data_IF_136797713889
#
_entry.id   IF_136797713889
#
_cell.length_a   1.000
_cell.length_b   1.000
_cell.length_c   1.000
_cell.angle_alpha   90.00
_cell.angle_beta   90.00
_cell.angle_gamma   90.00
#
_symmetry.space_group_name_H-M   'P 1'
#
loop_
_entity.id
_entity.type
_entity.pdbx_description
1 polymer ?
#
# COMPACT_ATOMS: atom_id res chain seq x y z
N UNK A 1 55.50 -9.51 42.27
CA UNK A 1 57.27 -9.62 41.71
C UNK A 1 57.61 -10.79 42.22
N UNK A 2 57.14 -11.64 43.57
CA UNK A 2 57.71 -12.66 43.66
C UNK A 2 56.91 -14.01 42.87
N UNK A 3 55.48 -13.84 42.43
CA UNK A 3 54.61 -14.48 41.80
C UNK A 3 55.26 -14.88 40.47
N UNK A 4 56.06 -13.77 39.86
CA UNK A 4 56.45 -13.80 38.35
C UNK A 4 57.46 -15.11 38.39
N UNK A 5 58.60 -14.82 39.63
CA UNK A 5 59.37 -15.98 39.50
C UNK A 5 59.15 -17.17 39.60
N UNK A 6 58.11 -17.61 40.28
CA UNK A 6 57.59 -18.89 40.67
C UNK A 6 57.17 -20.30 39.24
N UNK A 7 56.59 -18.60 38.17
CA UNK A 7 56.24 -19.31 36.91
C UNK A 7 57.31 -19.76 35.86
N UNK A 8 58.90 -18.98 36.11
CA UNK A 8 60.11 -19.31 35.54
C UNK A 8 60.55 -20.61 36.05
N UNK A 9 60.42 -21.01 36.96
CA UNK A 9 61.14 -22.35 37.36
C UNK A 9 60.81 -23.58 36.85
N UNK A 10 59.19 -23.80 36.54
CA UNK A 10 58.41 -24.54 35.79
C UNK A 10 58.62 -25.06 34.22
N UNK A 11 59.35 -23.64 33.73
CA UNK A 11 59.56 -24.14 32.05
C UNK A 11 60.99 -25.14 32.04
N UNK A 12 60.71 -26.53 32.32
CA UNK A 12 61.66 -27.50 31.39
C UNK A 12 62.26 -26.47 30.28
N UNK A 13 62.82 -26.38 29.56
CA UNK A 13 63.49 -25.84 28.35
C UNK A 13 63.33 -27.07 27.13
N UNK A 14 62.77 -28.07 27.49
CA UNK A 14 62.10 -28.99 26.35
C UNK A 14 60.65 -28.81 25.95
N UNK A 15 60.19 -28.02 26.44
CA UNK A 15 58.56 -27.95 25.79
C UNK A 15 58.62 -26.41 25.28
N UNK A 16 59.07 -25.75 24.69
CA UNK A 16 59.47 -24.46 24.44
C UNK A 16 58.73 -24.48 22.78
N UNK A 17 59.26 -25.76 22.57
CA UNK A 17 58.23 -26.15 21.34
C UNK A 17 56.90 -26.16 20.93
N UNK A 18 56.43 -26.93 22.07
CA UNK A 18 54.93 -26.86 22.69
C UNK A 18 54.13 -26.01 22.53
N UNK A 19 54.94 -25.22 23.85
CA UNK A 19 54.26 -23.92 23.84
C UNK A 19 53.65 -23.14 22.97
N UNK A 20 54.95 -22.90 22.22
CA UNK A 20 55.25 -21.98 20.16
C UNK A 20 54.21 -22.79 19.63
N UNK A 21 54.04 -23.81 19.69
CA UNK A 21 52.76 -24.90 18.38
C UNK A 21 51.42 -24.07 19.16
N UNK A 22 51.35 -24.39 20.19
CA UNK A 22 50.08 -23.66 21.32
C UNK A 22 49.38 -22.42 21.21
N UNK A 23 50.60 -21.48 21.54
CA UNK A 23 50.44 -19.97 21.11
C UNK A 23 50.23 -19.69 19.66
N UNK A 24 51.00 -20.34 18.45
CA UNK A 24 50.82 -20.01 17.25
C UNK A 24 49.20 -20.62 17.01
N UNK A 25 48.66 -21.51 17.55
CA UNK A 25 47.23 -22.46 17.17
C UNK A 25 46.53 -21.00 17.74
N UNK A 26 46.63 -20.76 19.20
CA UNK A 26 45.89 -19.92 19.73
C UNK A 26 45.46 -18.47 18.89
N UNK A 27 46.97 -17.96 18.70
CA UNK A 27 46.79 -16.55 17.78
C UNK A 27 45.97 -16.93 16.67
N UNK A 28 45.89 -18.18 15.88
CA UNK A 28 45.21 -18.29 14.71
C UNK A 28 43.70 -18.34 14.77
N UNK A 29 43.45 -18.81 16.15
CA UNK A 29 42.02 -19.09 16.70
C UNK A 29 41.53 -17.73 16.77
N UNK A 30 42.16 -16.89 17.58
CA UNK A 30 42.11 -15.02 17.95
C UNK A 30 42.12 -14.52 16.50
N UNK A 31 42.68 -14.68 15.41
CA UNK A 31 42.63 -14.33 14.09
C UNK A 31 41.17 -14.49 13.23
N UNK A 32 40.91 -15.97 13.77
CA UNK A 32 39.32 -16.54 12.98
C UNK A 32 38.18 -15.56 13.26
N UNK A 33 38.44 -15.94 15.08
CA UNK A 33 37.41 -15.10 15.45
C UNK A 33 36.81 -13.59 15.48
N UNK A 34 38.35 -13.12 15.75
CA UNK A 34 38.47 -11.48 15.18
C UNK A 34 37.56 -11.21 13.22
N UNK A 35 38.31 -12.13 12.64
CA UNK A 35 37.53 -12.24 11.49
C UNK A 35 36.13 -12.29 11.28
N UNK A 36 35.54 -12.88 11.76
CA UNK A 36 34.36 -13.37 12.36
C UNK A 36 33.63 -12.08 12.91
N UNK A 37 33.84 -12.12 13.74
CA UNK A 37 33.16 -10.43 14.24
C UNK A 37 33.18 -9.10 13.58
N UNK A 38 34.04 -9.00 12.49
CA UNK A 38 34.49 -7.91 11.43
C UNK A 38 33.47 -8.57 10.62
N UNK A 39 33.44 -9.43 9.90
CA UNK A 39 32.32 -10.09 8.97
C UNK A 39 31.00 -9.69 9.46
N UNK A 40 30.67 -10.24 10.50
CA UNK A 40 29.30 -10.11 11.30
C UNK A 40 28.82 -8.58 11.30
N UNK A 41 29.71 -7.83 11.60
CA UNK A 41 29.78 -6.20 12.09
C UNK A 41 28.89 -5.55 10.48
N UNK A 42 30.32 -6.25 9.37
CA UNK A 42 29.98 -5.77 7.98
C UNK A 42 28.55 -6.17 7.21
N UNK A 43 28.26 -7.54 7.94
CA UNK A 43 26.88 -7.96 7.60
C UNK A 43 25.19 -7.10 7.97
N UNK A 44 25.91 -7.05 9.62
CA UNK A 44 24.66 -5.81 10.09
C UNK A 44 24.80 -4.70 9.40
N UNK A 45 25.64 -3.85 9.17
CA UNK A 45 26.08 -2.72 8.02
C UNK A 45 25.58 -2.87 6.74
N UNK A 46 25.60 -3.94 6.03
CA UNK A 46 25.19 -4.01 5.00
C UNK A 46 23.39 -3.92 4.94
N UNK A 47 23.07 -4.64 6.30
CA UNK A 47 21.49 -4.76 6.41
C UNK A 47 20.95 -3.96 6.88
N UNK A 48 22.01 -2.78 7.44
CA UNK A 48 20.87 -1.65 7.83
C UNK A 48 20.45 -0.63 6.54
N UNK A 49 21.59 -0.47 5.96
CA UNK A 49 22.51 0.43 4.36
C UNK A 49 20.83 -0.59 3.99
N UNK A 50 21.01 -1.71 3.41
CA UNK A 50 19.57 -1.80 2.60
C UNK A 50 18.52 -1.63 3.38
N UNK A 51 18.42 -1.83 4.64
CA UNK A 51 16.99 -1.26 4.87
C UNK A 51 16.77 0.16 4.92
N UNK A 52 17.65 1.17 4.98
CA UNK A 52 17.49 2.74 4.28
C UNK A 52 17.15 2.79 2.76
N UNK A 53 17.38 1.47 1.80
CA UNK A 53 17.50 2.10 0.94
C UNK A 53 16.49 1.12 -0.19
N UNK A 54 15.20 1.18 0.53
CA UNK A 54 14.05 1.13 -0.75
C UNK A 54 13.11 2.41 -0.62
N UNK A 55 14.01 3.79 -0.82
CA UNK A 55 13.24 4.91 -0.57
C UNK A 55 12.10 5.08 -2.35
N UNK A 56 11.22 4.82 -2.21
CA UNK A 56 10.23 4.94 -3.72
C UNK A 56 10.91 6.58 -4.39
N UNK A 57 11.64 5.91 -5.80
CA UNK A 57 11.87 7.34 -6.01
C UNK A 57 10.87 7.39 -7.39
N UNK A 58 10.19 8.73 -7.09
CA UNK A 58 9.67 9.03 -7.92
C UNK A 58 10.53 9.80 -9.72
N UNK A 59 9.49 9.37 -11.02
CA UNK A 59 10.69 9.52 -12.26
C UNK A 59 9.91 11.08 -11.87
N UNK A 60 8.96 11.51 -11.98
CA UNK A 60 8.04 13.03 -11.66
C UNK A 60 8.45 13.24 -10.35
N UNK A 61 9.09 14.97 -10.47
CA UNK A 61 8.13 15.54 -9.24
C UNK A 61 8.22 17.27 -9.35
N UNK A 62 7.06 17.41 -9.12
CA UNK A 62 6.02 18.91 -9.17
C UNK A 62 6.22 19.14 -7.47
N UNK A 63 7.36 20.43 -6.97
CA UNK A 63 6.79 20.58 -5.45
C UNK A 63 5.39 21.03 -5.25
N UNK A 64 5.07 22.23 -6.11
CA UNK A 64 4.09 23.19 -6.32
C UNK A 64 2.96 22.94 -6.86
N UNK A 65 1.74 22.16 -7.03
CA UNK A 65 0.95 21.70 -8.17
C UNK A 65 0.09 23.13 -8.36
N UNK A 66 -0.29 24.45 -7.40
CA UNK A 66 -0.49 25.32 -8.47
C UNK A 66 0.20 26.03 -9.29
N UNK A 67 1.13 26.24 -8.94
CA UNK A 67 2.24 27.12 -9.57
C UNK A 67 2.42 26.40 -10.96
N UNK A 68 3.16 24.80 -11.05
CA UNK A 68 3.46 23.87 -11.39
C UNK A 68 2.34 23.35 -12.79
N UNK A 69 1.09 23.25 -12.51
CA UNK A 69 -0.22 23.00 -13.26
C UNK A 69 -0.03 22.72 -14.81
N UNK A 70 0.29 23.97 -15.53
CA UNK A 70 0.63 23.76 -16.81
C UNK A 70 1.84 22.69 -17.19
N UNK A 71 2.83 22.73 -16.54
CA UNK A 71 3.62 22.26 -16.77
C UNK A 71 3.59 20.07 -16.55
N UNK A 72 2.80 20.20 -15.44
CA UNK A 72 2.01 18.85 -14.66
C UNK A 72 1.11 18.62 -15.95
N UNK A 73 0.26 18.78 -16.13
CA UNK A 73 -0.38 18.76 -17.48
C UNK A 73 0.17 18.56 -19.03
N UNK A 74 1.02 19.47 -19.32
CA UNK A 74 1.87 19.23 -20.59
C UNK A 74 2.56 18.23 -20.56
N UNK A 75 3.09 18.02 -19.43
CA UNK A 75 4.24 16.81 -19.03
C UNK A 75 3.45 15.12 -19.41
N UNK A 76 2.17 15.03 -18.78
CA UNK A 76 1.78 13.71 -18.56
C UNK A 76 0.53 13.61 -20.03
N UNK A 77 0.82 14.37 -20.63
CA UNK A 77 -0.30 14.20 -21.98
C UNK A 77 0.07 12.79 -22.62
N UNK A 78 -0.63 11.82 -23.32
CA UNK A 78 -0.72 10.52 -23.61
C UNK A 78 -0.18 9.50 -22.78
N UNK A 79 0.08 9.91 -21.49
CA UNK A 79 1.08 8.69 -20.21
C UNK A 79 -0.18 8.26 -19.23
N UNK A 80 0.10 6.91 -19.47
CA UNK A 80 -0.38 5.99 -18.29
C UNK A 80 0.63 5.91 -17.12
N UNK A 81 -0.62 5.97 -16.27
CA UNK A 81 0.96 5.46 -14.64
C UNK A 81 0.42 6.00 -13.73
N UNK A 82 0.93 5.76 -12.13
CA UNK A 82 0.91 5.78 -10.87
C UNK A 82 1.31 7.04 -10.34
N UNK A 83 0.26 8.03 -9.76
CA UNK A 83 0.59 9.49 -9.29
C UNK A 83 0.50 9.58 -7.52
N UNK A 84 1.24 10.51 -7.02
CA UNK A 84 1.34 10.24 -5.88
C UNK A 84 0.62 12.05 -5.48
N UNK A 85 -0.27 12.14 -5.08
CA UNK A 85 -0.40 13.59 -4.18
C UNK A 85 0.19 13.90 -2.77
N UNK A 86 0.62 14.65 -2.43
CA UNK A 86 1.30 14.74 -1.14
C UNK A 86 1.03 15.93 -0.42
N UNK A 87 0.24 15.91 0.48
CA UNK A 87 0.13 17.70 1.44
C UNK A 87 1.57 17.53 1.88
N UNK A 88 1.66 19.12 2.00
CA UNK A 88 3.59 19.35 2.35
C UNK A 88 3.47 19.83 3.64
N UNK A 89 2.30 20.24 4.21
CA UNK A 89 2.14 20.71 5.90
C UNK A 89 2.19 19.40 6.28
N UNK A 90 1.33 18.25 6.20
CA UNK A 90 0.61 17.21 7.09
C UNK A 90 1.54 15.83 6.74
N UNK A 91 2.25 15.97 5.66
CA UNK A 91 3.04 14.85 4.98
C UNK A 91 2.06 13.88 4.20
N UNK A 92 0.88 13.49 4.54
CA UNK A 92 -0.43 13.37 4.54
C UNK A 92 -0.38 12.37 2.37
N UNK A 93 -0.45 10.98 2.36
CA UNK A 93 -0.50 11.16 0.80
C UNK A 93 -1.49 10.41 0.34
N UNK A 94 -1.82 10.61 -1.00
CA UNK A 94 -2.55 9.73 -1.84
C UNK A 94 -1.97 9.24 -2.71
N UNK A 95 -2.28 8.17 -3.35
CA UNK A 95 -1.67 7.37 -4.22
C UNK A 95 -2.75 6.65 -5.41
N UNK A 96 -2.90 6.94 -6.44
CA UNK A 96 -3.99 6.69 -7.65
C UNK A 96 -3.67 6.67 -9.08
N UNK A 97 -4.15 5.42 -9.55
CA UNK A 97 -3.52 5.49 -11.08
C UNK A 97 -4.14 5.79 -11.99
N UNK A 98 -4.19 6.01 -13.34
CA UNK A 98 -5.11 6.04 -14.42
C UNK A 98 -4.35 5.79 -16.12
N UNK A 99 -5.22 5.55 -16.85
CA UNK A 99 -4.68 5.53 -18.60
C UNK A 99 -4.37 6.38 -18.76
N UNK A 100 -5.17 7.56 -18.52
CA UNK A 100 -5.16 8.72 -18.99
C UNK A 100 -4.86 9.96 -18.18
N UNK A 101 -3.80 9.74 -17.72
CA UNK A 101 -2.99 10.92 -16.43
C UNK A 101 -3.25 12.81 -16.97
N UNK A 102 -3.26 12.99 -18.24
CA UNK A 102 -3.27 14.30 -18.08
C UNK A 102 -4.93 14.22 -18.33
N UNK A 103 -5.44 13.86 -18.67
CA UNK A 103 -6.93 13.92 -18.17
C UNK A 103 -7.52 14.01 -16.69
N UNK A 104 -7.28 12.76 -15.89
CA UNK A 104 -7.16 12.60 -14.53
C UNK A 104 -6.69 13.52 -13.84
N UNK A 105 -5.42 13.64 -14.01
CA UNK A 105 -5.03 15.27 -13.44
C UNK A 105 -5.42 16.93 -13.93
N UNK A 106 -5.75 16.73 -14.80
CA UNK A 106 -6.56 17.96 -15.33
C UNK A 106 -8.25 17.97 -14.76
N UNK A 107 -8.62 17.11 -13.98
CA UNK A 107 -10.39 16.89 -13.72
C UNK A 107 -10.01 17.25 -12.07
N UNK A 108 -8.69 16.88 -11.65
CA UNK A 108 -8.34 17.35 -10.11
C UNK A 108 -8.09 19.12 -10.10
N UNK A 109 -7.92 20.11 -11.00
CA UNK A 109 -7.81 20.92 -11.35
C UNK A 109 -8.80 21.99 -11.88
N UNK A 110 -9.68 21.28 -11.24
CA UNK A 110 -11.24 21.57 -11.71
C UNK A 110 -12.11 21.60 -10.93
N UNK A 111 -12.16 22.81 -9.99
CA UNK A 111 -13.54 22.55 -9.03
C UNK A 111 -14.94 22.39 -9.21
N UNK A 112 -15.38 22.56 -10.74
CA UNK A 112 -16.72 22.16 -10.60
C UNK A 112 -16.67 20.23 -10.97
N UNK A 113 -16.09 20.03 -11.42
CA UNK A 113 -15.68 18.67 -11.72
C UNK A 113 -15.36 17.95 -10.23
N UNK A 114 -14.39 18.85 -9.25
CA UNK A 114 -14.48 18.58 -7.80
C UNK A 114 -15.71 18.75 -6.69
N UNK A 115 -16.71 19.52 -7.00
CA UNK A 115 -17.62 19.32 -6.03
C UNK A 115 -18.49 18.54 -6.94
N UNK A 116 -18.70 18.87 -8.14
CA UNK A 116 -19.69 17.13 -8.38
C UNK A 116 -19.02 15.95 -7.76
N UNK A 117 -18.06 15.89 -7.72
CA UNK A 117 -17.51 14.29 -7.88
C UNK A 117 -17.41 13.87 -6.09
N UNK A 118 -17.08 14.88 -5.41
CA UNK A 118 -17.56 14.55 -3.95
C UNK A 118 -19.08 14.22 -3.67
N UNK A 119 -19.97 15.17 -4.14
CA UNK A 119 -21.61 15.07 -3.70
C UNK A 119 -21.86 13.44 -4.39
N UNK A 120 -21.30 12.83 -5.42
CA UNK A 120 -21.56 11.71 -6.41
C UNK A 120 -20.88 10.67 -5.25
N UNK A 121 -19.73 10.65 -4.98
CA UNK A 121 -18.58 9.50 -4.24
C UNK A 121 -18.01 9.37 -3.06
N UNK A 122 -18.22 11.37 -2.45
CA UNK A 122 -17.65 11.84 -1.42
C UNK A 122 -15.73 11.30 -1.37
N UNK A 123 -15.18 11.34 -2.52
CA UNK A 123 -13.54 10.62 -2.93
C UNK A 123 -13.04 12.08 -1.63
N UNK A 124 -12.31 11.37 -1.22
CA UNK A 124 -11.43 12.06 0.14
C UNK A 124 -10.17 12.95 -0.27
N UNK A 125 -9.84 12.89 -2.06
CA UNK A 125 -8.37 13.21 -2.60
C UNK A 125 -8.94 14.39 -3.00
N UNK A 126 -10.48 14.67 -3.52
CA UNK A 126 -11.16 15.90 -4.13
C UNK A 126 -11.35 16.66 -2.74
N UNK A 127 -12.08 16.26 -2.12
CA UNK A 127 -12.11 17.17 -1.01
C UNK A 127 -11.18 17.74 -0.52
N UNK A 128 -10.19 17.12 -0.14
CA UNK A 128 -8.13 17.24 0.83
C UNK A 128 -8.32 18.76 -0.30
N UNK A 129 -8.17 18.51 -1.61
CA UNK A 129 -7.54 19.44 -2.46
C UNK A 129 -8.73 20.82 -2.74
N UNK A 130 -9.94 20.44 -2.43
CA UNK A 130 -10.84 21.78 -2.40
C UNK A 130 -10.52 22.60 -1.02
N UNK A 131 -10.30 21.50 -0.23
CA UNK A 131 -10.04 22.21 1.34
C UNK A 131 -9.15 23.32 1.42
N UNK A 132 -8.00 22.55 0.87
CA UNK A 132 -6.96 23.27 1.24
C UNK A 132 -5.99 23.80 0.41
N UNK A 133 -6.33 23.92 -0.91
CA UNK A 133 -6.05 24.62 -2.25
C UNK A 133 -4.58 23.91 -2.50
N UNK A 134 -4.07 24.38 -3.91
CA UNK A 134 -2.86 23.42 -4.87
C UNK A 134 -1.73 23.70 -4.07
N UNK A 135 -1.70 24.62 -3.87
CA UNK A 135 -0.01 25.11 -3.36
C UNK A 135 0.48 24.45 -2.29
N UNK A 136 -0.52 24.06 -1.16
CA UNK A 136 0.26 23.39 0.03
C UNK A 136 0.33 21.72 -0.53
N UNK A 137 0.25 21.06 -1.81
CA UNK A 137 0.45 19.89 -2.50
C UNK A 137 1.28 19.85 -3.74
N UNK A 138 2.14 18.73 -2.92
CA UNK A 138 3.74 17.99 -4.50
C UNK A 138 2.99 17.06 -5.01
N UNK A 139 3.10 16.78 -6.03
CA UNK A 139 2.65 16.05 -7.28
C UNK A 139 3.73 15.11 -7.56
N UNK A 140 3.67 14.02 -7.90
CA UNK A 140 5.10 13.02 -8.15
C UNK A 140 4.15 12.18 -9.50
N UNK A 141 4.99 11.61 -9.92
CA UNK A 141 4.69 10.71 -10.25
C UNK A 141 5.39 9.89 -10.58
N UNK A 142 4.77 8.27 -9.85
CA UNK A 142 5.91 7.39 -9.55
C UNK A 142 6.23 6.26 -10.69
N UNK A 143 5.31 6.06 -11.73
CA UNK A 143 5.91 5.06 -12.44
C UNK A 143 4.76 5.10 -13.43
N UNK A 144 5.51 5.09 -14.53
CA UNK A 144 4.59 5.44 -16.13
C UNK A 144 4.87 3.74 -16.06
N UNK A 145 3.60 3.30 -16.47
CA UNK A 145 2.92 2.02 -16.86
C UNK A 145 2.40 1.68 -18.15
N UNK A 146 2.18 0.38 -18.62
CA UNK A 146 0.98 0.14 -19.71
C UNK A 146 -0.47 0.56 -19.34
N UNK A 147 -0.86 1.02 -20.47
CA UNK A 147 -2.57 0.93 -20.36
C UNK A 147 -3.31 -0.15 -19.65
N UNK A 148 -2.61 -1.35 -19.54
CA UNK A 148 -3.14 -2.54 -19.12
C UNK A 148 -4.05 -2.06 -18.00
N UNK A 149 -5.35 -2.90 -18.09
CA UNK A 149 -5.42 -2.46 -16.36
C UNK A 149 -5.43 -3.21 -15.57
N UNK A 150 -5.07 -5.00 -15.69
CA UNK A 150 -4.61 -5.50 -14.48
C UNK A 150 -3.06 -4.75 -14.25
N UNK A 151 -2.16 -4.48 -14.82
CA UNK A 151 -0.48 -4.44 -15.20
C UNK A 151 -1.00 -3.10 -13.69
N UNK A 152 -1.91 -2.18 -14.10
CA UNK A 152 -2.05 -0.67 -13.65
C UNK A 152 -2.47 -1.03 -12.13
N UNK A 153 -3.16 -1.88 -11.83
CA UNK A 153 -3.62 -2.44 -10.52
C UNK A 153 -2.99 -2.85 -9.79
N UNK A 154 -2.38 -3.52 -10.56
CA UNK A 154 -0.84 -4.52 -9.64
C UNK A 154 0.05 -3.47 -9.00
N UNK A 155 0.28 -2.67 -10.07
CA UNK A 155 1.54 -1.64 -9.90
C UNK A 155 0.46 -0.64 -8.62
N UNK A 156 -0.37 0.08 -8.87
CA UNK A 156 -1.03 0.57 -7.63
C UNK A 156 -1.26 0.12 -6.55
N UNK A 157 -1.73 -0.94 -6.08
CA UNK A 157 -1.64 -2.12 -4.94
C UNK A 157 -0.19 -2.22 -4.60
N UNK A 158 1.03 -2.59 -5.60
CA UNK A 158 2.10 -2.39 -4.87
C UNK A 158 2.73 -0.92 -4.13
N UNK A 159 2.20 0.10 -4.83
CA UNK A 159 2.59 1.47 -3.47
C UNK A 159 1.61 2.06 -3.22
N UNK A 160 0.64 0.87 -2.90
CA UNK A 160 -0.62 1.10 -1.60
C UNK A 160 -0.17 0.58 -0.32
N UNK A 161 0.34 -0.79 -0.90
CA UNK A 161 1.26 -1.92 0.15
C UNK A 161 1.95 -1.24 1.21
N UNK A 162 3.03 -0.31 -0.01
CA UNK A 162 4.70 0.00 0.22
C UNK A 162 4.88 1.07 1.26
N UNK A 163 3.20 2.16 0.83
CA UNK A 163 3.23 2.99 1.19
C UNK A 163 2.51 3.67 2.34
N UNK A 164 0.96 2.88 2.89
CA UNK A 164 -0.24 3.31 3.12
C UNK A 164 -0.95 4.36 3.50
N UNK A 165 -0.88 5.06 2.41
CA UNK A 165 -1.27 6.43 2.15
C UNK A 165 -2.64 6.61 2.91
N UNK A 166 -2.91 7.93 3.96
CA UNK A 166 -3.56 8.27 4.79
C UNK A 166 -4.85 8.92 3.70
N UNK A 167 -5.23 8.89 2.83
CA UNK A 167 -6.40 9.65 2.08
C UNK A 167 -6.65 8.70 1.34
N UNK A 168 -6.04 7.90 1.14
CA UNK A 168 -6.78 5.91 0.36
C UNK A 168 -7.51 5.52 1.54
N UNK A 169 -8.56 5.27 1.31
CA UNK A 169 -10.13 4.93 2.47
C UNK A 169 -9.85 2.72 1.69
N UNK A 170 -9.95 3.11 0.44
CA UNK A 170 -9.41 1.56 -0.22
C UNK A 170 -8.11 0.88 -0.28
N UNK A 171 -7.88 -0.16 0.69
CA UNK A 171 -6.79 -0.71 0.68
C UNK A 171 -6.57 -1.27 -0.63
N UNK A 172 -7.41 -2.08 -1.13
CA UNK A 172 -7.64 -2.68 -2.92
C UNK A 172 -7.49 -1.59 -3.65
N UNK A 173 -6.30 -1.76 -4.54
CA UNK A 173 -6.64 -0.99 -5.80
C UNK A 173 -8.00 -1.43 -6.80
N UNK A 174 -8.19 -0.34 -7.29
CA UNK A 174 -9.90 -0.17 -7.88
C UNK A 174 -10.76 -1.01 -7.24
N UNK A 175 -10.95 -1.90 -6.09
CA UNK A 175 -12.02 -2.33 -5.41
C UNK A 175 -12.51 -2.40 -4.02
N UNK A 176 -13.86 -2.09 -4.06
CA UNK A 176 -14.31 -2.32 -2.75
C UNK A 176 -13.86 -3.70 -1.77
N UNK A 177 -13.40 -4.73 -2.17
CA UNK A 177 -12.91 -5.85 -1.44
C UNK A 177 -12.48 -5.32 -0.11
N UNK A 178 -13.10 -6.26 0.68
CA UNK A 178 -11.91 -5.58 1.99
C UNK A 178 -13.09 -4.78 2.53
N UNK A 179 -13.15 -3.50 1.71
CA UNK A 179 -13.83 -2.23 2.99
C UNK A 179 -14.98 -2.54 3.47
N UNK A 180 -15.24 -2.32 4.95
CA UNK A 180 -16.02 -2.39 6.15
C UNK A 180 -16.55 -1.21 6.22
N UNK A 181 -18.01 -1.14 6.79
CA UNK A 181 -18.53 0.76 6.87
C UNK A 181 -18.14 0.79 8.52
N UNK A 182 -17.82 1.83 8.76
CA UNK A 182 -17.87 1.82 9.91
C UNK A 182 -19.10 1.92 11.18
N UNK A 183 -19.01 1.48 12.39
CA UNK A 183 -19.73 1.32 13.21
C UNK A 183 -21.12 2.27 13.07
N UNK A 184 -20.49 3.38 13.05
CA UNK A 184 -21.68 4.79 13.24
C UNK A 184 -22.51 4.46 11.41
N UNK A 185 -21.94 4.82 10.77
CA UNK A 185 -22.04 4.07 9.44
C UNK A 185 -23.01 3.04 9.42
N UNK A 186 -22.55 2.23 9.70
CA UNK A 186 -23.47 0.60 10.29
C UNK A 186 -24.93 1.11 10.66
N UNK A 187 -24.52 1.80 11.86
CA UNK A 187 -26.07 2.71 12.00
C UNK A 187 -27.03 3.53 11.51
N UNK A 188 -26.38 3.95 11.39
CA UNK A 188 -27.07 5.29 10.29
C UNK A 188 -28.05 4.39 9.06
N UNK A 189 -27.44 3.54 8.42
CA UNK A 189 -27.85 2.93 7.73
C UNK A 189 -29.26 1.69 7.75
N UNK A 190 -28.83 1.54 9.20
CA UNK A 190 -30.01 0.31 9.56
C UNK A 190 -31.17 1.37 10.29
N UNK A 191 -30.58 2.61 11.26
CA UNK A 191 -32.05 3.33 11.00
C UNK A 191 -32.79 3.62 9.54
N UNK A 192 -32.04 4.15 8.29
CA UNK A 192 -32.32 4.45 7.39
C UNK A 192 -33.62 3.63 7.30
N UNK A 193 -32.93 2.01 7.18
CA UNK A 193 -34.04 1.12 6.62
C UNK A 193 -34.70 0.45 7.54
N UNK A 194 -35.19 0.73 9.03
CA UNK A 194 -35.82 0.64 9.75
C UNK A 194 -36.95 0.70 9.48
N UNK A 195 -38.49 0.07 9.58
CA UNK A 195 -39.29 -0.02 8.89
C UNK A 195 -40.21 0.18 7.67
N UNK A 196 -38.98 0.40 6.72
CA UNK A 196 -39.22 -0.19 5.08
C UNK A 196 -39.95 -1.11 4.86
N UNK A 197 -40.86 -1.37 4.28
CA UNK A 197 -41.52 -3.09 4.09
C UNK A 197 -41.68 -2.44 2.67
N UNK A 198 -40.66 -3.64 1.88
CA UNK A 198 -40.72 -3.78 0.39
C UNK A 198 -42.08 -4.03 0.15
N UNK A 199 -42.00 -3.66 -1.89
CA UNK A 199 -43.27 -4.08 -1.91
C UNK A 199 -43.44 -5.46 -2.17
N UNK A 200 -44.75 -6.09 -2.44
CA UNK A 200 -44.86 -7.51 -3.03
C UNK A 200 -43.85 -7.88 -3.93
N UNK A 201 -43.98 -7.26 -5.09
CA UNK A 201 -43.66 -7.23 -6.55
C UNK A 201 -42.24 -7.55 -5.88
N UNK A 202 -41.50 -6.55 -5.21
CA UNK A 202 -39.85 -6.46 -5.22
C UNK A 202 -39.72 -7.97 -3.90
N UNK A 203 -40.24 -7.99 -2.93
CA UNK A 203 -40.41 -9.30 -2.53
C UNK A 203 -40.59 -11.00 -3.24
N UNK A 204 -41.23 -10.81 -3.87
CA UNK A 204 -41.44 -11.80 -5.06
C UNK A 204 -40.48 -11.73 -6.23
N UNK A 205 -39.60 -11.11 -6.43
CA UNK A 205 -38.78 -11.21 -7.12
C UNK A 205 -37.13 -11.43 -6.49
N UNK A 206 -37.13 -11.19 -5.57
CA UNK A 206 -36.23 -11.50 -4.40
C UNK A 206 -36.45 -12.97 -4.08
N UNK A 207 -37.45 -13.46 -3.71
CA UNK A 207 -37.52 -14.77 -3.32
C UNK A 207 -37.27 -15.66 -4.77
N UNK A 208 -37.85 -15.62 -6.23
CA UNK A 208 -37.45 -16.16 -7.55
C UNK A 208 -35.84 -16.18 -7.93
N UNK A 209 -34.93 -15.05 -7.19
CA UNK A 209 -33.95 -14.91 -7.24
C UNK A 209 -32.69 -15.88 -6.84
N UNK A 210 -33.40 -16.25 -5.43
CA UNK A 210 -32.89 -17.17 -4.72
C UNK A 210 -33.12 -19.03 -5.13
N UNK A 211 -34.18 -18.92 -5.81
CA UNK A 211 -33.99 -19.91 -6.42
C UNK A 211 -33.85 -20.30 -8.07
N UNK A 212 -33.15 -19.93 -8.01
CA UNK A 212 -32.14 -19.87 -9.69
C UNK A 212 -31.19 -21.42 -9.74
N UNK A 213 -31.51 -21.88 -10.62
CA UNK A 213 -30.56 -23.20 -11.11
C UNK A 213 -29.62 -23.60 -9.78
N UNK A 214 -28.74 -22.89 -10.02
CA UNK A 214 -27.54 -23.51 -8.96
C UNK A 214 -28.29 -23.26 -7.34
N UNK A 215 -29.16 -23.25 -6.99
CA UNK A 215 -29.49 -23.35 -6.05
C UNK A 215 -29.47 -25.12 -5.08
N UNK A 216 -29.47 -25.09 -4.03
CA UNK A 216 -29.70 -26.79 -3.93
C UNK A 216 -31.01 -27.63 -3.39
N UNK A 217 -31.90 -26.33 -3.51
CA UNK A 217 -33.55 -26.12 -3.61
C UNK A 217 -34.37 -26.22 -4.74
N UNK A 218 -33.51 -25.66 -5.67
CA UNK A 218 -34.42 -25.82 -7.40
C UNK A 218 -34.73 -27.09 -7.07
N UNK A 219 -36.43 -26.74 -7.88
CA UNK A 219 -37.23 -27.79 -8.32
C UNK A 219 -37.87 -28.67 -6.93
N UNK A 220 -37.65 -28.33 -6.20
CA UNK A 220 -38.54 -29.08 -4.61
C UNK A 220 -39.31 -28.30 -4.41
N UNK A 221 -39.63 -27.40 -5.31
CA UNK A 221 -41.26 -26.32 -4.90
C UNK A 221 -41.78 -26.24 -6.28
N UNK A 222 -42.99 -26.50 -6.13
CA UNK A 222 -43.70 -26.24 -7.50
C UNK A 222 -43.89 -25.05 -7.54
N UNK A 223 -43.17 -24.07 -8.77
CA UNK A 223 -43.38 -23.23 -9.28
C UNK A 223 -44.83 -22.06 -9.99
N UNK A 224 -45.31 -23.35 -10.08
CA UNK A 224 -46.79 -22.94 -11.01
C UNK A 224 -47.53 -21.83 -10.30
N UNK A 225 -47.44 -21.80 -9.59
CA UNK A 225 -48.39 -20.75 -8.87
C UNK A 225 -47.99 -18.99 -9.07
N UNK A 226 -46.62 -19.12 -8.71
CA UNK A 226 -46.07 -17.75 -8.99
C UNK A 226 -45.70 -17.52 -10.08
N UNK A 227 -45.85 -18.33 -11.55
CA UNK A 227 -45.76 -17.87 -12.70
C UNK A 227 -47.01 -17.38 -13.41
N UNK A 228 -47.88 -17.72 -13.00
CA UNK A 228 -49.14 -17.06 -13.36
C UNK A 228 -49.58 -15.71 -12.71
N UNK A 229 -48.91 -15.31 -11.76
CA UNK A 229 -49.10 -13.67 -11.48
C UNK A 229 -48.39 -12.82 -12.44
N UNK A 230 -47.71 -13.22 -13.16
CA UNK A 230 -46.86 -12.38 -13.56
C UNK A 230 -47.58 -12.30 -15.24
N UNK A 231 -48.81 -13.06 -15.20
CA UNK A 231 -49.65 -12.84 -16.84
C UNK A 231 -50.59 -11.87 -16.95
N UNK A 232 -51.09 -11.14 -15.88
CA UNK A 232 -52.23 -10.31 -15.77
C UNK A 232 -51.40 -8.87 -15.80
#
# INVERSE_FOLDING_TARGET
FIFALCFLNILNLNNINFYRRNIFKFKNFCWIVLGLIVLLFLLGNFCTLYGVLLTIIPIKVYDNADTQKLSILKDNKNKCGIYRWINIETDEKYIGSSVNLYRRLRDYFNISYLTKEIKRTGTIINKVLLKHGYSRFKLEILEYCDPSALLRAEREQYYLDSTKPEYNILTTAGSNLGYKHTLETKAKLSSINLGKILSKETRLKMSLAKKKENHPMFGKYELKELVNLFKK
#
